data_IF_054416625410
#
_entry.id   IF_054416625410
#
_cell.length_a   1.000
_cell.length_b   1.000
_cell.length_c   1.000
_cell.angle_alpha   90.00
_cell.angle_beta   90.00
_cell.angle_gamma   90.00
#
_symmetry.space_group_name_H-M   'P 1'
#
loop_
_entity.id
_entity.type
_entity.pdbx_description
1 polymer ?
#
# COMPACT_ATOMS: atom_id res chain seq x y z
N UNK A 1 5.86 -23.60 -11.54
CA UNK A 1 5.23 -23.96 -9.74
C UNK A 1 5.84 -22.84 -9.39
N UNK A 2 5.48 -21.55 -9.40
CA UNK A 2 6.35 -20.33 -8.85
C UNK A 2 5.86 -20.25 -7.59
N UNK A 3 6.36 -19.89 -6.63
CA UNK A 3 6.12 -20.13 -5.19
C UNK A 3 5.32 -18.42 -4.69
N UNK A 4 4.54 -18.95 -4.15
CA UNK A 4 2.99 -17.73 -3.42
C UNK A 4 4.07 -17.00 -2.56
N UNK A 5 4.84 -15.47 -2.65
CA UNK A 5 5.08 -15.27 -1.41
C UNK A 5 4.63 -14.69 -0.28
N UNK A 6 3.74 -15.39 0.89
CA UNK A 6 3.34 -14.37 1.51
C UNK A 6 4.01 -13.20 2.58
N UNK A 7 4.36 -11.92 2.06
CA UNK A 7 4.57 -10.94 2.84
C UNK A 7 3.74 -10.64 4.31
N UNK A 8 4.37 -11.55 5.57
CA UNK A 8 3.90 -11.01 6.84
C UNK A 8 4.45 -9.98 7.32
N UNK A 9 3.48 -8.34 7.18
CA UNK A 9 3.92 -7.34 8.20
C UNK A 9 3.94 -7.27 9.35
N UNK A 10 5.13 -7.65 10.12
CA UNK A 10 5.15 -7.07 11.58
C UNK A 10 5.98 -5.25 11.36
N UNK A 11 5.09 -4.62 11.48
CA UNK A 11 5.92 -3.23 11.84
C UNK A 11 5.70 -2.78 13.43
N UNK A 12 6.58 -2.91 13.80
CA UNK A 12 7.44 -2.28 15.40
C UNK A 12 6.65 -0.69 15.78
N UNK A 13 5.84 -0.93 16.90
CA UNK A 13 5.78 0.34 17.58
C UNK A 13 7.58 1.47 17.94
N UNK A 14 7.15 2.68 17.75
CA UNK A 14 7.56 3.45 18.50
C UNK A 14 8.08 4.54 17.05
N UNK A 15 7.28 5.54 17.36
CA UNK A 15 7.45 7.15 17.26
C UNK A 15 6.19 7.67 17.01
N UNK A 16 5.58 8.68 18.06
CA UNK A 16 4.17 8.68 17.68
C UNK A 16 3.57 10.38 17.29
N UNK A 17 4.82 10.85 17.11
CA UNK A 17 4.83 12.21 16.25
C UNK A 17 5.26 12.63 14.85
N UNK A 18 6.08 11.81 13.99
CA UNK A 18 6.16 11.75 12.85
C UNK A 18 5.55 11.02 11.69
N UNK A 19 5.16 9.65 12.05
CA UNK A 19 4.13 8.38 11.50
C UNK A 19 2.95 8.85 10.93
N UNK A 20 2.42 9.57 11.65
CA UNK A 20 0.70 10.06 10.95
C UNK A 20 0.34 10.20 9.70
N UNK A 21 1.40 10.45 8.97
CA UNK A 21 1.02 10.66 7.68
C UNK A 21 2.36 10.12 6.40
N UNK A 22 3.51 9.15 7.17
CA UNK A 22 4.16 8.67 6.45
C UNK A 22 3.58 7.04 6.54
N UNK A 23 3.02 6.53 6.09
CA UNK A 23 2.84 5.02 5.72
C UNK A 23 3.28 5.01 4.30
N UNK A 24 4.89 4.21 4.13
CA UNK A 24 5.75 4.18 3.31
C UNK A 24 4.96 2.74 2.51
N UNK A 25 4.05 2.23 3.09
CA UNK A 25 3.15 1.11 2.49
C UNK A 25 1.88 1.38 3.15
N UNK A 26 0.94 0.41 2.12
CA UNK A 26 -0.70 1.06 1.95
C UNK A 26 -1.43 0.15 1.60
N UNK A 27 -2.19 -0.38 2.02
CA UNK A 27 -3.51 -1.20 1.83
C UNK A 27 -4.54 -0.57 0.60
N UNK A 28 -4.84 -0.37 -0.73
CA UNK A 28 -5.52 -0.16 -1.59
C UNK A 28 -6.14 -1.52 -1.98
N UNK A 29 -7.33 -0.52 -3.04
CA UNK A 29 -8.20 -1.41 -4.34
C UNK A 29 -8.19 -1.30 -5.67
N UNK A 30 -7.48 -1.76 -6.55
CA UNK A 30 -7.78 -1.40 -7.92
C UNK A 30 -9.20 -1.36 -8.35
N UNK A 31 -8.99 -0.13 -8.84
CA UNK A 31 -10.52 0.70 -9.21
C UNK A 31 -10.67 0.37 -10.77
N UNK A 32 -8.96 0.72 -11.57
CA UNK A 32 -9.19 0.90 -13.30
C UNK A 32 -7.93 0.70 -13.54
N UNK A 33 -7.34 1.15 -14.82
CA UNK A 33 -6.42 1.08 -15.75
C UNK A 33 -5.95 2.54 -16.30
N UNK A 34 -4.86 2.73 -16.53
CA UNK A 34 -4.70 3.87 -17.58
C UNK A 34 -4.03 3.61 -18.51
N UNK A 35 -4.11 3.94 -19.47
CA UNK A 35 -2.85 3.76 -20.62
C UNK A 35 -2.90 5.29 -21.07
N UNK A 36 -1.08 5.39 -21.30
CA UNK A 36 -0.34 6.31 -21.57
C UNK A 36 0.49 5.73 -23.13
N UNK A 37 0.16 6.45 -23.92
CA UNK A 37 1.10 6.05 -25.31
C UNK A 37 2.54 6.83 -25.09
N UNK A 38 2.28 8.13 -24.11
CA UNK A 38 3.95 8.79 -24.07
C UNK A 38 3.88 8.69 -22.73
N UNK A 39 4.73 7.76 -22.41
CA UNK A 39 5.61 7.26 -21.22
C UNK A 39 7.25 7.48 -20.80
N UNK A 40 7.61 7.87 -20.18
CA UNK A 40 9.04 7.24 -19.63
C UNK A 40 9.47 5.98 -20.36
N UNK A 41 11.05 5.38 -20.57
CA UNK A 41 11.15 3.93 -21.13
C UNK A 41 11.30 3.39 -19.81
N UNK A 42 11.28 3.88 -18.51
CA UNK A 42 11.14 2.99 -17.90
C UNK A 42 9.46 1.72 -17.42
N UNK A 43 8.60 2.81 -17.68
CA UNK A 43 7.36 2.67 -17.34
C UNK A 43 6.71 1.48 -18.31
N UNK A 44 7.39 1.30 -19.64
CA UNK A 44 6.67 0.91 -20.96
C UNK A 44 6.15 -0.63 -20.31
N UNK A 45 6.64 -1.19 -19.72
CA UNK A 45 6.61 -2.94 -19.35
C UNK A 45 6.05 -3.28 -18.46
N UNK A 46 5.21 -1.97 -17.84
CA UNK A 46 4.52 -2.27 -16.75
C UNK A 46 3.00 -1.78 -17.03
N UNK A 47 2.00 -2.46 -16.20
CA UNK A 47 0.73 -1.73 -16.19
C UNK A 47 0.76 -0.70 -15.52
N UNK A 48 -0.62 0.18 -15.97
CA UNK A 48 -1.04 1.77 -14.94
C UNK A 48 -1.69 1.42 -14.07
N UNK A 49 -1.88 1.40 -12.59
CA UNK A 49 -3.62 0.38 -12.44
C UNK A 49 -3.67 1.86 -11.33
N UNK A 50 -5.37 1.74 -11.26
CA UNK A 50 -5.75 3.56 -10.80
C UNK A 50 -6.32 2.31 -9.14
N UNK A 51 -5.48 2.69 -8.07
CA UNK A 51 -5.73 2.50 -6.62
C UNK A 51 -6.73 3.68 -6.10
N UNK A 52 -8.10 2.81 -5.22
CA UNK A 52 -7.95 3.55 -4.36
C UNK A 52 -7.53 3.21 -2.98
N UNK A 53 -7.25 3.72 -1.90
CA UNK A 53 -6.39 3.03 -0.47
C UNK A 53 -7.92 2.83 0.13
N UNK A 54 -7.72 1.78 0.97
CA UNK A 54 -8.69 1.04 2.40
C UNK A 54 -8.21 1.80 3.27
N UNK A 55 -9.14 2.49 4.03
CA UNK A 55 -9.13 3.22 5.26
C UNK A 55 -9.74 2.14 6.41
N UNK A 56 -9.98 2.63 7.63
CA UNK A 56 -10.83 2.39 8.80
C UNK A 56 -11.95 3.63 9.24
N UNK A 57 -12.43 3.28 9.06
CA UNK A 57 -14.33 3.52 9.59
C UNK A 57 -13.84 5.20 9.85
N UNK A 58 -14.51 5.91 9.38
CA UNK A 58 -14.62 7.33 9.75
C UNK A 58 -12.87 8.41 9.77
N UNK A 59 -12.19 7.44 8.57
CA UNK A 59 -10.97 8.58 8.13
C UNK A 59 -11.68 8.85 6.71
N UNK A 60 -11.16 10.04 6.32
CA UNK A 60 -11.49 11.10 5.25
C UNK A 60 -10.52 10.27 4.06
N UNK A 61 -11.41 9.39 2.79
CA UNK A 61 -11.23 8.83 2.14
C UNK A 61 -10.17 9.40 0.77
N UNK A 62 -8.70 8.94 0.71
CA UNK A 62 -8.07 9.72 0.19
C UNK A 62 -8.34 9.39 -1.14
N UNK A 63 -7.96 10.07 -2.22
CA UNK A 63 -6.95 10.48 -3.29
C UNK A 63 -7.06 9.30 -4.07
N UNK A 64 -7.94 8.67 -4.46
CA UNK A 64 -7.29 7.21 -5.89
C UNK A 64 -6.07 7.95 -6.79
N UNK A 65 -5.10 7.15 -6.72
CA UNK A 65 -3.67 7.49 -7.26
C UNK A 65 -3.62 6.28 -8.37
N UNK A 66 -2.17 6.69 -8.68
CA UNK A 66 -2.03 5.54 -10.02
C UNK A 66 -0.26 5.27 -9.59
N UNK A 67 -0.66 3.78 -9.63
CA UNK A 67 0.27 2.54 -9.31
C UNK A 67 1.21 1.67 -10.35
N UNK A 68 1.64 1.18 -10.58
CA UNK A 68 3.14 0.77 -11.35
C UNK A 68 2.37 -1.23 -11.03
N UNK A 69 2.04 -1.74 -11.86
CA UNK A 69 1.94 -3.18 -11.59
C UNK A 69 3.43 -4.18 -11.78
N UNK A 70 3.70 -4.59 -10.68
CA UNK A 70 4.74 -5.74 -10.15
C UNK A 70 4.26 -6.81 -10.03
N UNK A 71 2.85 -7.12 -9.67
CA UNK A 71 2.43 -8.09 -8.90
C UNK A 71 1.04 -8.97 -10.26
N UNK A 72 1.02 -8.12 -11.08
CA UNK A 72 -0.14 -8.70 -12.40
C UNK A 72 -1.51 -8.66 -11.33
N UNK A 73 -2.04 -7.60 -10.51
CA UNK A 73 -3.12 -6.95 -10.05
C UNK A 73 -4.48 -6.88 -11.41
N UNK A 74 -5.21 -7.38 -11.33
CA UNK A 74 -6.49 -6.63 -11.69
C UNK A 74 -7.51 -5.91 -11.07
N UNK A 75 -8.16 -5.11 -11.95
CA UNK A 75 -9.57 -4.23 -10.89
C UNK A 75 -10.27 -5.46 -10.30
N UNK A 76 -10.61 -4.71 -9.22
CA UNK A 76 -11.41 -5.03 -8.26
C UNK A 76 -10.40 -6.05 -6.92
N UNK A 77 -9.13 -6.60 -7.40
CA UNK A 77 -7.84 -6.88 -6.66
C UNK A 77 -7.76 -5.82 -5.24
N UNK A 78 -7.57 -6.02 -4.21
CA UNK A 78 -7.23 -5.34 -3.06
C UNK A 78 -5.70 -5.97 -2.99
N UNK A 79 -4.79 -4.95 -2.51
CA UNK A 79 -3.00 -4.75 -3.27
C UNK A 79 -2.43 -4.03 -2.01
N UNK A 80 -0.99 -4.54 -1.78
CA UNK A 80 -0.07 -3.57 -1.42
C UNK A 80 0.36 -3.22 -2.08
N UNK A 81 0.82 -1.58 -1.32
CA UNK A 81 1.27 -0.50 -3.01
C UNK A 81 2.23 -0.29 -1.70
N UNK A 82 3.34 -0.21 -2.29
CA UNK A 82 4.82 0.58 -1.79
C UNK A 82 4.81 2.12 -2.60
N UNK A 83 5.12 3.18 -1.97
CA UNK A 83 5.00 4.75 -1.78
C UNK A 83 6.38 5.39 -1.62
N UNK A 84 7.21 4.36 -1.47
CA UNK A 84 8.56 4.91 -1.11
C UNK A 84 9.47 4.67 -2.29
N UNK A 85 9.98 5.88 -3.49
CA UNK A 85 10.83 5.97 -4.12
C UNK A 85 12.30 5.40 -4.24
N UNK A 86 12.61 4.88 -3.51
CA UNK A 86 13.86 3.75 -2.95
C UNK A 86 13.44 2.88 -3.83
N UNK A 87 12.57 2.08 -2.64
CA UNK A 87 12.28 0.73 -2.95
C UNK A 87 11.93 0.28 -4.57
N UNK A 88 11.09 1.57 -5.18
CA UNK A 88 10.33 1.42 -6.33
C UNK A 88 11.53 1.55 -7.44
N UNK A 89 12.50 1.84 -7.12
CA UNK A 89 13.81 2.06 -8.05
C UNK A 89 14.52 0.47 -8.16
N UNK A 90 14.47 -0.21 -6.56
CA UNK A 90 15.25 -1.21 -6.53
C UNK A 90 14.39 -2.37 -7.20
N UNK A 91 12.93 -2.24 -7.06
CA UNK A 91 12.20 -3.54 -7.71
C UNK A 91 11.97 -3.28 -9.26
N UNK A 92 12.08 -2.11 -9.68
CA UNK A 92 12.33 -1.98 -11.47
C UNK A 92 13.66 -1.65 -11.70
N UNK A 93 14.48 -2.29 -10.89
CA UNK A 93 15.96 -2.46 -11.30
C UNK A 93 16.34 -0.92 -12.25
N UNK A 94 16.10 -0.37 -11.72
CA UNK A 94 16.13 1.13 -12.69
C UNK A 94 16.32 2.35 -11.80
N UNK A 95 17.73 2.67 -11.35
CA UNK A 95 18.25 3.76 -10.48
C UNK A 95 17.17 5.36 -11.11
N UNK A 96 17.10 5.59 -11.90
CA UNK A 96 16.54 6.81 -12.55
C UNK A 96 14.74 6.56 -12.88
N UNK A 97 14.61 5.63 -12.67
CA UNK A 97 12.96 5.45 -12.52
C UNK A 97 11.83 6.97 -12.15
N UNK A 98 11.66 7.37 -12.86
CA UNK A 98 10.51 8.28 -11.92
C UNK A 98 9.33 7.56 -11.68
N UNK A 99 9.15 6.73 -10.56
CA UNK A 99 8.23 5.49 -9.61
C UNK A 99 8.17 6.67 -8.63
N UNK A 100 7.42 6.44 -7.76
CA UNK A 100 6.66 6.03 -6.51
C UNK A 100 6.21 5.77 -5.82
N UNK A 101 5.39 4.91 -6.41
CA UNK A 101 3.97 4.27 -6.21
C UNK A 101 3.98 2.72 -6.84
N UNK A 102 4.15 1.68 -6.54
CA UNK A 102 4.23 0.12 -7.16
C UNK A 102 2.93 -0.77 -6.17
N UNK A 103 2.19 -1.36 -6.70
CA UNK A 103 1.68 -2.82 -6.71
C UNK A 103 2.65 -3.83 -6.43
N UNK A 104 3.43 -4.16 -5.11
CA UNK A 104 4.12 -4.95 -4.68
C UNK A 104 3.51 -6.61 -4.31
N UNK A 105 2.54 -6.37 -4.49
CA UNK A 105 1.36 -7.46 -3.91
C UNK A 105 -0.24 -7.44 -4.07
N UNK A 106 -0.92 -8.92 -4.69
CA UNK A 106 -2.22 -8.69 -4.04
C UNK A 106 -2.68 -9.36 -2.48
N UNK A 107 -3.46 -9.14 -2.21
CA UNK A 107 -3.84 -9.99 -1.04
C UNK A 107 -4.87 -10.42 -0.75
N UNK A 108 -4.54 -11.59 -0.23
CA UNK A 108 -4.99 -12.32 -0.12
C UNK A 108 -6.17 -12.31 1.35
N UNK A 109 -5.70 -12.01 2.01
CA UNK A 109 -6.51 -11.74 3.34
C UNK A 109 -5.59 -10.69 4.60
N UNK A 110 -6.44 -10.22 5.09
CA UNK A 110 -6.14 -9.45 6.21
C UNK A 110 -6.66 -9.88 7.79
N UNK A 111 -5.67 -10.51 8.87
CA UNK A 111 -6.44 -10.79 9.94
C UNK A 111 -6.12 -9.86 10.70
N UNK A 112 -7.14 -9.15 11.60
CA UNK A 112 -6.87 -8.08 12.45
C UNK A 112 -6.92 -8.42 13.68
N UNK A 113 -5.92 -8.55 14.56
CA UNK A 113 -6.23 -9.10 16.24
C UNK A 113 -6.52 -7.73 17.19
N UNK A 114 -7.73 -7.77 17.50
CA UNK A 114 -8.15 -6.72 18.85
C UNK A 114 -7.23 -6.59 20.12
N UNK A 115 -6.51 -5.65 19.64
CA UNK A 115 -5.54 -5.36 21.46
C UNK A 115 -6.88 -4.91 21.88
N UNK A 116 -6.94 -5.68 23.26
CA UNK A 116 -7.90 -5.16 24.39
C UNK A 116 -6.79 -4.40 25.51
N UNK A 117 -7.01 -2.95 24.83
CA UNK A 117 -6.99 -2.20 25.76
C UNK A 117 -7.46 -2.72 27.52
N UNK A 118 -6.57 -2.71 28.17
CA UNK A 118 -7.00 -2.83 30.03
C UNK A 118 -7.76 -1.43 29.64
N UNK A 119 -8.98 -1.53 30.28
CA UNK A 119 -10.18 -0.41 30.81
C UNK A 119 -9.56 -0.12 32.06
N UNK A 120 -8.81 1.56 31.72
CA UNK A 120 -8.18 2.40 32.97
C UNK A 120 -9.13 2.23 33.79
N UNK A 121 -8.87 1.89 35.24
CA UNK A 121 -9.87 2.14 36.83
C UNK A 121 -10.45 3.60 36.10
N UNK A 122 -11.84 3.54 36.10
CA UNK A 122 -13.28 4.48 36.22
C UNK A 122 -12.90 4.88 37.35
N UNK A 123 -11.73 6.21 37.53
CA UNK A 123 -11.66 6.74 38.91
C UNK A 123 -13.05 7.02 39.70
N UNK A 124 -13.68 6.40 40.42
CA UNK A 124 -15.36 6.73 40.94
C UNK A 124 -14.80 8.23 41.87
N UNK A 125 -15.40 9.15 41.04
CA UNK A 125 -15.82 10.53 41.46
C UNK A 125 -16.86 10.81 42.73
N UNK A 126 -16.54 10.32 43.76
CA UNK A 126 -17.81 10.83 44.69
C UNK A 126 -17.68 12.51 44.81
#
# INVERSE_FOLDING_TARGET
MASRASVAARITEHCSLITAFYHLMLIARVVGSVVSTVKHPSLRNYKLLIVQPLHAEGQEDPRDFVALDVAHAGVGDVVLVNQEGGGAREVLNDPDAPVISLIVGVIDSVELKSISHAKAPRAQRE
#
